data_IF_757964185498
#
_entry.id   IF_757964185498
#
_cell.length_a   1.000
_cell.length_b   1.000
_cell.length_c   1.000
_cell.angle_alpha   90.00
_cell.angle_beta   90.00
_cell.angle_gamma   90.00
#
_symmetry.space_group_name_H-M   'P 1'
#
loop_
_entity.id
_entity.type
_entity.pdbx_description
1 polymer ?
#
# COMPACT_ATOMS: atom_id res chain seq x y z
N UNK A 1 3.29 -2.29 18.56
CA UNK A 1 4.78 -1.94 17.89
C UNK A 1 5.02 -2.38 17.06
N UNK A 2 5.20 -2.38 15.97
CA UNK A 2 5.38 -2.84 14.65
C UNK A 2 6.77 -3.46 14.46
N UNK A 3 7.76 -2.74 15.01
CA UNK A 3 9.08 -2.97 14.74
C UNK A 3 9.30 -4.50 15.43
N UNK A 4 8.64 -4.56 16.44
CA UNK A 4 8.63 -5.68 17.52
C UNK A 4 7.93 -6.90 16.71
N UNK A 5 6.97 -6.29 16.48
CA UNK A 5 5.90 -7.50 15.70
C UNK A 5 7.14 -8.19 14.09
N UNK A 6 7.58 -6.92 13.17
CA UNK A 6 8.64 -7.40 12.49
C UNK A 6 9.99 -8.35 12.84
N UNK A 7 10.39 -7.89 14.06
CA UNK A 7 11.16 -8.99 14.56
C UNK A 7 10.95 -10.20 14.80
N UNK A 8 9.38 -10.56 15.28
CA UNK A 8 8.77 -11.60 15.92
C UNK A 8 8.72 -12.95 14.12
N UNK A 9 7.81 -11.98 12.98
CA UNK A 9 7.77 -12.68 12.04
C UNK A 9 9.37 -13.04 11.18
N UNK A 10 10.48 -12.07 11.59
CA UNK A 10 11.66 -12.47 10.63
C UNK A 10 12.06 -13.92 11.71
N UNK A 11 11.76 -14.66 12.38
CA UNK A 11 12.46 -15.47 13.35
C UNK A 11 11.04 -16.73 12.22
N UNK A 12 10.58 -16.29 12.13
CA UNK A 12 9.52 -17.49 11.25
C UNK A 12 10.38 -18.55 9.96
N UNK A 13 10.04 -19.83 10.64
CA UNK A 13 10.44 -20.77 9.00
C UNK A 13 9.70 -21.44 8.20
N UNK A 14 10.36 -21.69 7.32
CA UNK A 14 9.43 -22.29 5.84
C UNK A 14 8.27 -23.06 6.08
N UNK A 15 8.52 -24.51 7.04
CA UNK A 15 7.33 -25.28 7.73
C UNK A 15 6.87 -24.78 9.08
N UNK A 16 6.43 -23.40 9.34
CA UNK A 16 5.75 -23.41 10.59
C UNK A 16 4.87 -22.73 9.96
N UNK A 17 3.58 -23.06 10.91
CA UNK A 17 1.97 -22.58 11.03
C UNK A 17 2.41 -21.05 11.51
N UNK A 18 1.48 -20.26 11.43
CA UNK A 18 1.30 -19.27 12.61
C UNK A 18 -0.20 -19.21 12.72
N UNK A 19 -0.16 -19.12 14.16
CA UNK A 19 -1.31 -18.92 15.38
C UNK A 19 -1.18 -17.78 16.07
N UNK A 20 -2.40 -16.74 15.54
CA UNK A 20 -2.58 -15.79 16.66
C UNK A 20 -3.78 -15.83 17.21
N UNK A 21 -3.47 -15.75 18.74
CA UNK A 21 -4.64 -15.40 19.32
C UNK A 21 -4.49 -14.36 21.03
N UNK A 22 -5.92 -14.25 20.54
CA UNK A 22 -6.46 -13.24 21.00
C UNK A 22 -7.32 -13.38 22.42
N UNK A 23 -7.53 -13.38 23.64
CA UNK A 23 -8.13 -14.38 24.62
C UNK A 23 -9.45 -12.51 25.04
N UNK A 24 -10.32 -12.54 25.07
CA UNK A 24 -11.43 -11.46 25.39
C UNK A 24 -11.85 -11.34 27.03
N UNK A 25 -11.75 -12.46 27.61
CA UNK A 25 -11.37 -12.29 29.18
C UNK A 25 -9.81 -12.12 29.30
N UNK A 26 -9.05 -12.03 29.17
CA UNK A 26 -7.78 -11.48 29.64
C UNK A 26 -6.64 -10.77 28.39
N UNK A 27 -7.08 -9.39 28.07
CA UNK A 27 -6.83 -9.44 26.83
C UNK A 27 -5.33 -8.06 27.07
N UNK A 28 -4.85 -8.43 28.17
CA UNK A 28 -3.33 -8.05 28.49
C UNK A 28 -2.58 -7.76 26.91
N UNK A 29 -2.55 -9.31 26.42
CA UNK A 29 -1.75 -9.74 25.51
C UNK A 29 -2.10 -10.59 24.07
N UNK A 30 -1.35 -9.87 23.39
CA UNK A 30 -1.43 -10.60 22.11
C UNK A 30 -1.08 -12.27 22.33
N UNK A 31 -1.09 -13.54 21.98
CA UNK A 31 -0.37 -14.25 21.62
C UNK A 31 -0.07 -14.92 20.04
N UNK A 32 1.18 -15.09 19.47
CA UNK A 32 1.50 -15.36 18.74
C UNK A 32 2.40 -17.20 18.35
N UNK A 33 2.02 -17.90 17.88
CA UNK A 33 2.81 -19.32 17.55
C UNK A 33 3.07 -19.48 16.81
N UNK A 34 4.19 -20.10 16.31
CA UNK A 34 4.70 -20.51 15.21
C UNK A 34 5.20 -22.04 15.83
N UNK A 35 4.21 -22.90 14.80
CA UNK A 35 4.26 -24.37 15.30
C UNK A 35 4.62 -25.19 14.02
N UNK A 36 5.58 -25.96 14.37
CA UNK A 36 6.34 -26.83 13.34
C UNK A 36 4.97 -27.67 12.81
N UNK A 37 5.03 -27.87 11.25
CA UNK A 37 3.92 -28.25 10.68
C UNK A 37 4.18 -29.96 10.30
N UNK A 38 5.62 -30.35 10.16
CA UNK A 38 5.99 -31.64 10.57
C UNK A 38 6.70 -31.89 11.88
N UNK A 39 6.11 -32.83 12.78
CA UNK A 39 6.65 -33.32 14.17
C UNK A 39 7.89 -33.72 14.29
N UNK A 40 8.63 -34.53 13.18
CA UNK A 40 9.42 -35.19 12.71
C UNK A 40 10.62 -34.17 12.40
N UNK A 41 10.29 -33.33 11.95
CA UNK A 41 11.43 -32.15 11.79
C UNK A 41 12.06 -31.84 13.18
N UNK A 42 13.53 -32.30 13.77
CA UNK A 42 14.29 -31.90 14.38
C UNK A 42 14.94 -30.82 13.99
N UNK A 43 14.83 -29.85 13.27
CA UNK A 43 15.47 -28.78 13.01
C UNK A 43 14.70 -27.49 13.30
N UNK A 44 13.79 -27.56 13.74
CA UNK A 44 12.86 -26.59 13.75
C UNK A 44 12.22 -26.52 15.36
N UNK A 45 11.69 -25.89 16.02
CA UNK A 45 11.03 -25.52 17.03
C UNK A 45 10.05 -24.79 17.16
N UNK A 46 9.01 -25.01 17.81
CA UNK A 46 8.30 -24.22 18.19
C UNK A 46 8.29 -22.88 19.03
N UNK A 47 7.72 -21.88 18.73
CA UNK A 47 8.13 -20.31 19.54
C UNK A 47 6.42 -19.96 19.93
N UNK A 48 6.72 -19.54 21.00
CA UNK A 48 5.55 -18.38 21.41
C UNK A 48 5.99 -16.92 21.97
N UNK A 49 5.07 -16.61 21.48
CA UNK A 49 5.39 -14.99 21.69
C UNK A 49 4.32 -14.45 22.33
N UNK A 50 4.35 -13.28 23.73
CA UNK A 50 3.25 -12.88 24.01
C UNK A 50 3.45 -11.20 23.56
N UNK A 51 2.67 -10.01 23.16
CA UNK A 51 2.90 -9.03 22.80
C UNK A 51 2.13 -8.38 23.87
N UNK A 52 2.40 -7.30 24.73
CA UNK A 52 1.54 -6.47 25.68
C UNK A 52 0.62 -5.74 24.79
N UNK A 53 -0.62 -5.27 24.48
CA UNK A 53 -1.88 -5.10 24.13
C UNK A 53 -1.72 -2.93 24.79
N UNK A 54 -2.11 -2.57 24.33
CA UNK A 54 -2.04 -0.55 24.71
C UNK A 54 -3.56 -0.54 25.16
N UNK A 55 -4.24 0.05 25.66
CA UNK A 55 -5.08 0.69 25.40
C UNK A 55 -5.04 1.99 24.62
N UNK A 56 -5.85 2.47 23.69
CA UNK A 56 -5.22 3.39 22.81
C UNK A 56 -6.82 3.84 22.62
N UNK A 57 -6.86 4.86 23.21
CA UNK A 57 -8.36 5.47 23.03
C UNK A 57 -8.22 6.63 21.30
N UNK A 58 -8.00 6.03 20.44
CA UNK A 58 -8.27 6.41 19.26
C UNK A 58 -9.62 6.56 19.12
N UNK A 59 -10.10 7.68 17.96
CA UNK A 59 -11.12 7.45 17.09
C UNK A 59 -11.38 6.49 15.78
N UNK A 60 -11.89 5.85 15.31
CA UNK A 60 -11.61 4.83 14.13
C UNK A 60 -11.55 6.34 13.24
N UNK A 61 -10.89 5.84 11.82
CA UNK A 61 -10.54 7.05 11.16
C UNK A 61 -11.74 6.27 10.18
N UNK A 62 -12.96 7.36 9.64
CA UNK A 62 -13.84 6.81 8.41
C UNK A 62 -13.07 6.74 7.39
N UNK A 63 -13.43 4.92 7.03
CA UNK A 63 -12.67 4.25 5.99
C UNK A 63 -13.97 4.26 4.61
N UNK A 64 -15.29 4.78 4.57
CA UNK A 64 -16.36 4.75 4.25
C UNK A 64 -15.78 5.15 2.51
N UNK A 65 -16.29 4.14 2.00
CA UNK A 65 -16.44 3.92 0.14
C UNK A 65 -17.02 5.33 -0.33
N UNK A 66 -15.66 6.28 -1.21
CA UNK A 66 -15.99 7.36 -1.87
C UNK A 66 -16.09 7.30 -3.21
N UNK A 67 -16.75 7.72 -4.15
CA UNK A 67 -16.33 7.86 -5.40
C UNK A 67 -15.47 8.39 -5.72
N UNK A 68 -15.01 7.62 -6.27
CA UNK A 68 -13.12 8.39 -7.09
C UNK A 68 -13.78 8.97 -8.00
N UNK A 69 -13.20 9.99 -8.27
CA UNK A 69 -12.97 10.96 -9.67
C UNK A 69 -11.95 10.27 -10.88
N UNK A 70 -11.16 9.05 -10.50
CA UNK A 70 -10.45 8.43 -11.19
C UNK A 70 -10.08 7.35 -10.68
N UNK A 71 -10.27 5.62 -11.64
CA UNK A 71 -9.70 4.93 -10.97
C UNK A 71 -8.48 4.21 -11.78
N UNK A 72 -7.94 3.44 -11.82
CA UNK A 72 -7.37 2.91 -13.03
C UNK A 72 -6.32 1.65 -12.36
N UNK A 73 -7.03 0.28 -12.95
CA UNK A 73 -5.64 -0.90 -12.56
C UNK A 73 -4.75 -0.93 -13.01
N UNK A 74 -3.52 -0.71 -12.57
CA UNK A 74 -1.91 -1.17 -13.16
C UNK A 74 -1.12 -1.90 -13.03
N UNK A 75 -0.33 -2.75 -13.79
CA UNK A 75 0.53 -3.61 -12.58
C UNK A 75 1.83 -3.18 -11.82
N UNK A 76 1.67 -3.88 -10.87
CA UNK A 76 2.19 -3.75 -9.37
C UNK A 76 3.97 -3.68 -9.74
N UNK A 77 4.66 -4.36 -11.32
CA UNK A 77 6.35 -4.00 -11.42
C UNK A 77 6.25 -2.90 -11.94
N UNK A 78 5.06 -2.35 -12.92
CA UNK A 78 5.20 -1.71 -13.67
C UNK A 78 4.61 -0.22 -12.45
N UNK A 79 4.39 0.01 -11.87
CA UNK A 79 3.97 1.00 -10.84
C UNK A 79 4.84 1.38 -9.69
N UNK A 80 6.04 -0.23 -9.58
CA UNK A 80 7.02 0.22 -8.89
C UNK A 80 8.28 0.74 -9.02
N UNK A 81 8.40 0.53 -10.69
CA UNK A 81 9.53 1.04 -11.26
C UNK A 81 8.99 2.26 -11.61
N UNK A 82 8.26 2.96 -12.10
CA UNK A 82 7.34 5.03 -12.02
C UNK A 82 8.52 5.02 -10.67
N UNK A 83 7.58 4.28 -9.40
CA UNK A 83 8.11 5.02 -8.59
C UNK A 83 9.92 5.31 -7.73
N UNK A 84 10.10 4.10 -8.21
CA UNK A 84 12.39 4.01 -8.27
C UNK A 84 12.50 4.67 -9.16
N UNK A 85 11.84 4.91 -10.70
CA UNK A 85 12.90 5.76 -11.31
C UNK A 85 12.71 7.46 -10.84
N UNK A 86 11.30 7.66 -10.79
CA UNK A 86 10.99 9.58 -9.93
C UNK A 86 11.36 9.78 -8.72
N UNK A 87 11.66 8.47 -7.64
CA UNK A 87 12.19 9.18 -6.77
C UNK A 87 13.61 9.68 -6.83
N UNK A 88 14.55 9.39 -7.91
CA UNK A 88 16.04 9.41 -7.85
C UNK A 88 16.20 10.95 -8.14
N UNK A 89 14.63 11.65 -8.49
CA UNK A 89 14.82 13.20 -8.90
C UNK A 89 14.20 13.95 -8.17
N UNK A 90 12.92 13.79 -7.58
CA UNK A 90 12.45 14.37 -6.26
C UNK A 90 11.34 13.81 -5.28
N UNK A 91 11.13 14.32 -4.59
CA UNK A 91 9.88 13.53 -3.40
C UNK A 91 8.69 13.58 -3.22
N UNK A 92 8.39 14.24 -4.62
CA UNK A 92 7.02 14.41 -4.44
C UNK A 92 6.78 14.73 -6.14
N UNK A 93 5.71 13.64 -6.48
CA UNK A 93 5.27 13.37 -7.84
C UNK A 93 3.93 13.80 -8.21
N UNK A 94 3.70 14.32 -9.04
CA UNK A 94 2.78 14.79 -9.54
C UNK A 94 1.57 13.67 -10.45
N UNK A 95 0.75 13.43 -10.14
CA UNK A 95 -0.23 12.23 -10.93
C UNK A 95 -1.81 13.24 -11.78
N UNK A 96 -1.32 13.08 -12.67
CA UNK A 96 -2.37 13.79 -13.82
C UNK A 96 -3.12 13.11 -14.66
N UNK A 97 -4.63 12.87 -14.78
CA UNK A 97 -4.83 11.94 -15.18
C UNK A 97 -6.27 12.87 -16.58
N UNK A 98 -6.52 11.97 -17.78
CA UNK A 98 -7.60 13.26 -18.14
C UNK A 98 -8.29 11.78 -19.12
N UNK A 99 -8.99 12.21 -19.83
CA UNK A 99 -9.81 11.06 -20.67
C UNK A 99 -9.11 10.49 -21.97
N UNK A 100 -7.74 10.62 -21.97
CA UNK A 100 -6.93 10.05 -23.11
C UNK A 100 -5.07 9.08 -22.53
N UNK A 101 -5.31 10.21 -21.32
CA UNK A 101 -3.90 9.10 -20.44
C UNK A 101 -3.27 9.76 -19.38
N UNK A 102 -2.59 9.13 -18.48
CA UNK A 102 -1.79 9.18 -17.24
C UNK A 102 -0.54 9.80 -17.24
N UNK A 103 -0.48 10.89 -16.24
CA UNK A 103 1.04 11.08 -16.60
C UNK A 103 1.35 11.23 -14.66
N UNK A 104 2.44 10.67 -14.98
CA UNK A 104 3.51 10.93 -13.45
C UNK A 104 4.53 12.14 -13.94
N UNK A 105 4.49 13.00 -13.18
CA UNK A 105 5.23 13.89 -13.16
C UNK A 105 6.06 14.18 -11.96
N UNK A 106 7.13 14.91 -12.49
CA UNK A 106 8.68 15.40 -11.53
C UNK A 106 8.69 16.69 -11.41
N UNK A 107 8.71 17.76 -10.98
CA UNK A 107 8.59 18.93 -11.17
C UNK A 107 9.89 19.39 -10.06
N UNK A 108 11.26 18.97 -10.50
CA UNK A 108 12.40 18.87 -9.36
C UNK A 108 13.17 20.91 -10.23
N UNK A 109 13.92 21.45 -9.66
CA UNK A 109 14.42 22.85 -9.40
C UNK A 109 15.36 22.71 -11.17
N UNK A 110 16.39 21.41 -11.38
CA UNK A 110 17.07 21.44 -12.25
C UNK A 110 16.38 20.38 -13.28
N UNK A 111 15.91 19.49 -13.18
CA UNK A 111 14.90 18.67 -14.02
C UNK A 111 13.54 18.32 -14.19
N UNK A 112 12.67 18.09 -14.90
CA UNK A 112 11.31 18.05 -15.37
C UNK A 112 11.45 16.77 -15.89
N UNK A 113 10.79 15.95 -15.45
CA UNK A 113 10.82 14.07 -15.94
C UNK A 113 9.04 13.97 -15.69
N UNK A 114 8.64 13.05 -16.88
CA UNK A 114 7.23 12.91 -16.85
C UNK A 114 7.26 11.40 -17.89
N UNK A 115 6.45 10.85 -16.83
CA UNK A 115 6.15 8.77 -17.62
C UNK A 115 4.90 9.76 -17.80
N UNK A 116 4.56 9.03 -19.41
CA UNK A 116 3.18 8.80 -19.82
C UNK A 116 2.96 7.57 -19.81
N UNK A 117 1.48 7.07 -19.64
CA UNK A 117 1.00 6.15 -19.90
C UNK A 117 -0.29 5.71 -20.98
N UNK A 118 -0.01 5.44 -21.64
CA UNK A 118 -1.27 5.48 -22.45
C UNK A 118 -2.46 4.71 -22.16
N UNK A 119 -3.94 4.61 -22.61
CA UNK A 119 -5.09 4.25 -22.18
C UNK A 119 -4.67 2.56 -21.82
N UNK A 120 -3.98 2.15 -22.98
CA UNK A 120 -3.58 0.15 -23.29
C UNK A 120 -2.32 0.03 -22.68
N UNK A 121 -1.66 0.78 -21.58
CA UNK A 121 -0.77 1.02 -20.41
C UNK A 121 -1.52 0.46 -19.46
N UNK A 122 -2.53 0.33 -18.72
CA UNK A 122 -3.58 -0.14 -18.25
C UNK A 122 -4.24 -1.15 -18.54
N UNK A 123 -4.66 -1.73 -16.88
CA UNK A 123 -5.89 -3.10 -17.32
C UNK A 123 -7.28 -2.29 -17.25
N UNK A 124 -7.83 -2.00 -16.61
CA UNK A 124 -8.96 -0.72 -16.60
C UNK A 124 -9.03 0.77 -16.24
N UNK A 125 -9.26 1.30 -16.71
CA UNK A 125 -9.79 2.99 -16.76
C UNK A 125 -11.00 3.31 -16.53
N UNK A 126 -11.32 4.41 -15.88
CA UNK A 126 -12.27 5.45 -15.20
C UNK A 126 -12.25 6.66 -14.89
N UNK A 127 -12.86 7.62 -15.29
CA UNK A 127 -12.47 9.09 -14.95
C UNK A 127 -13.93 9.88 -15.62
N UNK A 128 -14.26 10.23 -14.43
CA UNK A 128 -15.54 11.49 -14.72
C UNK A 128 -15.02 12.38 -15.52
N UNK A 129 -16.68 12.08 -16.55
CA UNK A 129 -16.72 13.00 -17.86
C UNK A 129 -16.57 14.39 -17.85
N UNK A 130 -15.56 14.85 -18.61
CA UNK A 130 -14.67 15.88 -18.81
C UNK A 130 -13.76 16.71 -17.58
N UNK A 131 -13.61 15.95 -16.70
CA UNK A 131 -12.53 16.10 -15.78
C UNK A 131 -11.24 16.05 -15.93
N UNK A 132 -10.19 16.64 -15.21
CA UNK A 132 -8.80 16.53 -15.70
C UNK A 132 -8.25 16.83 -13.93
N UNK A 133 -8.05 15.46 -13.50
CA UNK A 133 -7.30 14.98 -12.55
C UNK A 133 -5.74 15.77 -12.41
N UNK A 134 -5.49 16.96 -11.38
CA UNK A 134 -4.19 16.95 -11.03
C UNK A 134 -3.83 16.83 -9.37
N UNK A 135 -3.05 16.23 -9.14
CA UNK A 135 -2.51 15.91 -7.82
C UNK A 135 -1.29 15.83 -7.42
N UNK A 136 -0.56 16.51 -6.16
CA UNK A 136 0.77 15.57 -5.39
C UNK A 136 0.90 15.20 -4.27
N UNK A 137 1.77 13.91 -4.31
CA UNK A 137 2.01 13.48 -3.34
C UNK A 137 2.98 13.36 -2.71
N UNK A 138 3.58 12.68 -1.85
CA UNK A 138 4.13 12.23 -1.06
C UNK A 138 5.11 10.63 -1.91
N UNK A 139 6.37 11.26 -2.87
CA UNK A 139 6.53 10.11 -3.37
C UNK A 139 7.54 8.93 -2.70
N UNK A 140 8.30 9.46 -1.18
CA UNK A 140 8.78 8.47 -0.41
C UNK A 140 7.58 7.34 0.53
N UNK A 141 6.46 8.17 0.58
CA UNK A 141 5.08 7.03 1.21
C UNK A 141 4.72 6.55 -0.49
N UNK A 142 4.11 7.27 -1.02
CA UNK A 142 4.15 5.95 -2.53
C UNK A 142 5.18 5.43 -2.96
N UNK A 143 6.17 5.62 -3.08
CA UNK A 143 7.36 3.99 -3.35
C UNK A 143 7.43 3.34 -2.34
N UNK A 144 7.08 3.71 -0.80
CA UNK A 144 6.86 2.60 0.27
C UNK A 144 5.76 2.08 -0.01
N UNK A 145 4.74 2.38 -0.51
CA UNK A 145 3.14 1.51 -0.61
C UNK A 145 3.61 0.68 -2.22
N UNK A 146 4.14 1.10 -2.79
CA UNK A 146 4.38 0.07 -4.25
C UNK A 146 5.10 -0.49 -3.93
N UNK A 147 5.82 -0.83 -2.93
CA UNK A 147 6.67 -2.02 -2.71
C UNK A 147 6.45 -3.09 -2.12
N UNK A 148 4.51 -3.08 -1.48
CA UNK A 148 4.60 -4.78 -1.92
C UNK A 148 3.75 -5.21 -3.38
N UNK A 149 4.47 -4.92 -3.81
CA UNK A 149 4.15 -5.69 -5.82
C UNK A 149 4.43 -7.47 -5.67
N UNK A 150 4.91 -7.18 -4.36
CA UNK A 150 5.24 -9.19 -3.98
C UNK A 150 3.44 -10.11 -3.74
N UNK A 151 2.72 -8.84 -3.41
CA UNK A 151 1.16 -9.00 -3.11
C UNK A 151 -0.23 -9.68 -3.91
N UNK A 152 0.21 -9.27 -4.75
CA UNK A 152 -0.43 -9.14 -6.44
C UNK A 152 0.61 -8.69 -7.24
N UNK A 153 -0.35 -8.97 -8.71
CA UNK A 153 0.14 -8.63 -9.61
C UNK A 153 -0.31 -7.79 -10.37
N UNK A 154 -1.59 -7.14 -9.47
CA UNK A 154 -1.87 -5.89 -10.02
C UNK A 154 -2.09 -5.05 -9.08
N UNK A 155 -2.62 -3.55 -9.18
CA UNK A 155 -3.09 -2.47 -8.05
C UNK A 155 -3.52 -1.87 -8.53
N UNK A 156 -4.99 -1.30 -7.80
CA UNK A 156 -5.93 0.03 -8.14
C UNK A 156 -5.50 1.02 -7.27
N UNK A 157 -5.41 1.98 -8.09
CA UNK A 157 -5.60 3.32 -7.74
C UNK A 157 -6.51 4.31 -8.33
N UNK A 158 -7.20 4.61 -6.54
CA UNK A 158 -8.75 5.50 -6.65
C UNK A 158 -8.50 6.92 -6.46
N UNK A 159 -8.50 7.55 -7.41
CA UNK A 159 -7.99 9.28 -7.12
C UNK A 159 -9.42 10.39 -6.68
N UNK A 160 -9.15 10.70 -5.80
CA UNK A 160 -10.26 11.81 -5.46
C UNK A 160 -9.66 13.22 -5.43
N UNK A 161 -10.33 14.15 -5.81
CA UNK A 161 -10.03 15.55 -5.56
C UNK A 161 -10.08 16.07 -4.11
N UNK A 162 -10.96 15.51 -3.71
CA UNK A 162 -11.39 16.13 -2.10
C UNK A 162 -11.04 15.41 -0.73
N UNK A 163 -10.35 14.04 -1.26
CA UNK A 163 -10.34 12.63 -0.40
C UNK A 163 -8.94 12.59 -0.83
N UNK A 164 -8.38 11.17 0.70
CA UNK A 164 -6.72 10.99 0.37
C UNK A 164 -7.06 9.93 -1.59
N UNK A 165 -5.91 9.40 -1.83
CA UNK A 165 -5.96 8.66 -2.57
C UNK A 165 -5.96 7.64 -2.26
N UNK A 166 -6.67 6.55 -3.32
CA UNK A 166 -6.60 5.20 -2.20
C UNK A 166 -5.47 3.50 -3.04
N UNK A 167 -4.62 3.54 -2.53
CA UNK A 167 -3.81 2.05 -3.65
C UNK A 167 -4.08 1.02 -2.76
N UNK A 168 -4.92 0.25 -3.81
CA UNK A 168 -5.71 -1.23 -2.96
C UNK A 168 -4.84 -2.46 -3.50
N UNK A 169 -4.75 -3.28 -3.30
CA UNK A 169 -3.85 -4.36 -3.21
C UNK A 169 -5.48 -5.49 -3.38
N UNK A 170 -5.51 -6.64 -4.52
CA UNK A 170 -5.85 -7.60 -4.06
C UNK A 170 -5.45 -8.52 -4.26
N UNK A 171 -5.53 -9.71 -2.63
CA UNK A 171 -4.45 -10.90 -2.67
C UNK A 171 -5.75 -12.13 -2.71
N UNK A 172 -5.51 -12.74 -3.44
CA UNK A 172 -6.12 -14.10 -3.64
C UNK A 172 -5.62 -15.15 -3.48
N UNK A 173 -5.44 -16.06 -2.17
CA UNK A 173 -4.79 -16.84 -1.69
C UNK A 173 -4.56 -18.16 -2.70
N UNK A 174 -3.54 -18.59 -2.20
CA UNK A 174 -3.20 -19.79 -3.84
C UNK A 174 -4.20 -21.18 -3.49
N UNK A 175 -4.71 -21.23 -2.64
CA UNK A 175 -5.77 -22.81 -1.81
C UNK A 175 -7.34 -22.32 -1.77
N UNK A 176 -7.62 -21.00 -1.75
CA UNK A 176 -8.56 -20.54 -1.91
C UNK A 176 -9.13 -19.64 -2.93
N UNK A 177 -9.96 -20.28 -4.42
CA UNK A 177 -10.48 -19.43 -4.83
C UNK A 177 -11.52 -18.67 -4.67
N UNK A 178 -12.02 -18.77 -3.28
CA UNK A 178 -13.51 -17.72 -3.47
C UNK A 178 -13.25 -16.91 -2.08
N UNK A 179 -12.36 -16.75 -1.99
CA UNK A 179 -11.74 -15.65 -0.55
C UNK A 179 -10.54 -15.12 -0.82
N UNK A 180 -11.15 -13.38 -1.18
CA UNK A 180 -10.13 -12.03 -1.89
C UNK A 180 -10.00 -11.22 -0.44
N UNK A 181 -8.90 -11.21 -0.21
CA UNK A 181 -8.49 -10.53 0.87
C UNK A 181 -7.85 -8.96 -0.02
N UNK A 182 -8.43 -7.49 0.52
CA UNK A 182 -8.06 -6.12 0.44
C UNK A 182 -6.72 -5.32 0.89
N UNK A 183 -6.01 -5.27 0.53
CA UNK A 183 -5.15 -4.38 1.18
C UNK A 183 -5.23 -2.95 0.93
N UNK A 184 -5.63 -1.87 1.56
CA UNK A 184 -6.02 -0.63 1.06
C UNK A 184 -4.84 0.20 1.72
N UNK A 185 -3.74 1.39 1.50
CA UNK A 185 -3.54 2.22 1.49
C UNK A 185 -4.32 3.37 1.78
N UNK A 186 -4.13 5.03 2.23
CA UNK A 186 -4.97 5.43 2.03
C UNK A 186 -3.31 7.06 2.36
N UNK A 187 -3.52 7.82 1.30
CA UNK A 187 -2.49 8.45 0.83
C UNK A 187 -2.92 9.95 0.62
N UNK A 188 -2.75 10.61 1.65
CA UNK A 188 -3.45 12.29 1.59
C UNK A 188 -2.65 13.36 0.29
N UNK A 189 -2.94 13.82 -0.40
CA UNK A 189 -2.31 14.60 -1.44
C UNK A 189 -1.60 15.70 -0.69
N UNK A 190 -0.87 16.57 -1.11
CA UNK A 190 -0.31 17.26 -0.58
C UNK A 190 -0.36 18.63 -0.52
N UNK A 191 -0.90 19.91 -0.28
CA UNK A 191 -1.66 21.15 -0.77
C UNK A 191 0.02 21.92 -1.32
N UNK A 192 -0.43 22.70 -2.31
CA UNK A 192 -0.10 23.65 -3.41
C UNK A 192 1.17 24.39 -2.60
N UNK A 193 0.73 24.68 -1.40
CA UNK A 193 1.64 26.10 -0.15
C UNK A 193 3.02 25.51 0.15
N UNK A 194 2.78 23.66 -0.06
CA UNK A 194 4.40 23.62 0.54
C UNK A 194 5.77 23.69 -0.10
N UNK A 195 5.50 24.23 -1.41
CA UNK A 195 6.99 24.45 -2.15
C UNK A 195 7.31 25.61 -2.73
N UNK A 196 6.75 27.24 -1.73
CA UNK A 196 7.42 28.42 -1.32
C UNK A 196 7.93 28.49 -0.13
N UNK A 197 8.13 27.64 0.89
CA UNK A 197 9.16 27.90 1.67
C UNK A 197 10.41 27.93 1.92
N UNK A 198 11.53 27.04 0.44
CA UNK A 198 12.61 26.81 0.04
C UNK A 198 12.95 27.83 -0.60
N UNK A 199 12.77 29.22 -0.03
CA UNK A 199 13.66 29.87 -1.16
C UNK A 199 15.24 30.42 -0.23
#
# INVERSE_FOLDING_TARGET
NTVVLSKIFNTLSANQSIKIIYNEINCDYLTIEFCNLDKEDKTSFNKYFQLPLMDLNYSTMDTSNHNSDVSFEIDCNKLCNICSQTKAFHDTINIKCNENNIKFKINGIETKFTIKLDLDDVNEYSIVENLTFNQMYDLNIFSTISSFSKLSNVVILELDSQNPMIVHYKITPENEENEEFTLRFYLACKSNNDDEDDN
#
